data_IF_912141874844
#
_entry.id   IF_912141874844
#
_cell.length_a   1.000
_cell.length_b   1.000
_cell.length_c   1.000
_cell.angle_alpha   90.00
_cell.angle_beta   90.00
_cell.angle_gamma   90.00
#
_symmetry.space_group_name_H-M   'P 1'
#
loop_
_entity.id
_entity.type
_entity.pdbx_description
1 polymer ?
#
# COMPACT_ATOMS: atom_id res chain seq x y z
N UNK A 1 -3.54 -8.73 -5.12
CA UNK A 1 -4.53 -7.26 -5.72
C UNK A 1 -4.92 -7.83 -7.30
N UNK A 2 -6.05 -7.83 -7.90
CA UNK A 2 -6.56 -8.29 -8.39
C UNK A 2 -6.53 -7.49 -9.84
N UNK A 3 -5.98 -6.34 -9.82
CA UNK A 3 -6.03 -5.00 -10.49
C UNK A 3 -4.75 -5.31 -10.99
N UNK A 4 -3.91 -5.71 -10.41
CA UNK A 4 -2.43 -5.47 -10.70
C UNK A 4 -1.79 -6.25 -11.47
N UNK A 5 -3.11 -7.68 -11.13
CA UNK A 5 -2.82 -9.08 -11.92
C UNK A 5 -3.06 -8.73 -13.20
N UNK A 6 -4.29 -8.47 -13.38
CA UNK A 6 -4.87 -8.15 -14.48
C UNK A 6 -3.91 -6.97 -15.69
N UNK A 7 -3.27 -5.93 -14.95
CA UNK A 7 -2.53 -4.99 -15.83
C UNK A 7 -0.82 -5.69 -15.90
N UNK A 8 -0.65 -6.93 -15.35
CA UNK A 8 0.69 -6.97 -15.87
C UNK A 8 0.11 -8.23 -16.78
N UNK A 9 -0.94 -9.20 -17.00
CA UNK A 9 -1.23 -9.58 -17.62
C UNK A 9 -1.39 -8.96 -19.08
N UNK A 10 -2.42 -7.72 -19.42
CA UNK A 10 -1.95 -7.01 -20.75
C UNK A 10 -0.69 -6.34 -20.88
N UNK A 11 -0.34 -6.52 -20.70
CA UNK A 11 1.31 -5.71 -21.04
C UNK A 11 2.19 -6.92 -21.71
N UNK A 12 1.21 -8.75 -21.32
CA UNK A 12 2.58 -9.60 -21.87
C UNK A 12 1.96 -10.01 -23.11
N UNK A 13 2.95 -10.52 -24.48
CA UNK A 13 2.82 -11.25 -25.41
C UNK A 13 1.77 -12.65 -25.36
N UNK A 14 2.06 -13.51 -23.75
CA UNK A 14 1.70 -14.70 -23.70
C UNK A 14 1.19 -14.90 -22.35
N UNK A 15 0.30 -15.69 -22.24
CA UNK A 15 -0.04 -16.27 -20.68
C UNK A 15 0.46 -18.12 -20.45
N UNK A 16 0.49 -18.31 -19.13
CA UNK A 16 0.99 -19.39 -18.96
C UNK A 16 0.22 -20.52 -19.88
N UNK A 17 -0.98 -20.09 -19.52
CA UNK A 17 -1.71 -21.18 -20.48
C UNK A 17 -1.78 -21.34 -22.06
N UNK A 18 -1.72 -20.01 -22.64
CA UNK A 18 -0.80 -20.18 -24.46
C UNK A 18 0.34 -20.70 -24.16
N UNK A 19 1.22 -20.73 -23.65
CA UNK A 19 2.59 -21.85 -23.91
C UNK A 19 2.36 -23.25 -23.88
N UNK A 20 1.38 -23.43 -23.05
CA UNK A 20 1.03 -25.14 -22.64
C UNK A 20 0.58 -25.19 -23.78
N UNK A 21 -0.62 -24.64 -24.45
CA UNK A 21 -1.19 -24.67 -25.06
C UNK A 21 -0.88 -24.81 -26.39
N UNK A 22 0.66 -24.24 -26.62
CA UNK A 22 0.96 -23.80 -28.17
C UNK A 22 1.65 -25.38 -28.61
N UNK A 23 0.77 -25.36 -30.37
CA UNK A 23 0.92 -26.36 -31.03
C UNK A 23 2.16 -25.90 -32.41
N UNK A 24 3.48 -26.34 -32.39
CA UNK A 24 3.77 -25.89 -33.59
C UNK A 24 3.29 -26.86 -34.82
N UNK A 25 3.43 -26.14 -35.83
CA UNK A 25 3.51 -26.93 -37.08
C UNK A 25 4.91 -27.75 -37.59
N UNK A 26 4.31 -28.84 -37.87
CA UNK A 26 5.12 -30.16 -38.01
C UNK A 26 5.72 -30.44 -39.61
N UNK A 27 7.06 -30.41 -39.88
CA UNK A 27 7.77 -30.23 -41.13
C UNK A 27 8.22 -31.47 -41.29
N UNK A 28 9.05 -32.20 -42.83
CA UNK A 28 9.62 -33.13 -42.45
C UNK A 28 10.21 -33.96 -41.70
N UNK A 29 11.18 -32.58 -41.05
CA UNK A 29 12.23 -32.90 -40.15
C UNK A 29 12.20 -32.27 -38.77
N UNK A 30 10.62 -32.06 -38.31
CA UNK A 30 10.22 -31.67 -37.14
C UNK A 30 9.54 -30.54 -37.39
N UNK A 31 9.47 -29.76 -36.44
CA UNK A 31 8.71 -28.24 -35.92
C UNK A 31 9.37 -27.40 -36.95
N UNK A 32 8.49 -26.25 -37.72
CA UNK A 32 8.80 -25.59 -38.39
C UNK A 32 9.80 -24.58 -37.71
N UNK A 33 11.20 -24.33 -38.42
CA UNK A 33 12.25 -23.46 -37.11
C UNK A 33 11.74 -21.73 -36.71
N UNK A 34 11.42 -21.49 -38.15
CA UNK A 34 10.97 -19.83 -37.58
C UNK A 34 9.76 -20.09 -36.94
N UNK A 35 8.80 -20.90 -37.37
CA UNK A 35 8.10 -20.73 -36.09
C UNK A 35 8.64 -20.93 -34.60
N UNK A 36 8.91 -21.92 -34.45
CA UNK A 36 9.73 -21.85 -32.94
C UNK A 36 10.64 -20.81 -32.40
N UNK A 37 11.46 -20.31 -33.41
CA UNK A 37 12.55 -18.80 -32.92
C UNK A 37 11.24 -18.06 -32.60
N UNK A 38 10.27 -17.61 -33.72
CA UNK A 38 9.29 -16.40 -33.58
C UNK A 38 8.41 -16.55 -32.04
N UNK A 39 8.07 -17.90 -31.44
CA UNK A 39 7.14 -17.93 -30.51
C UNK A 39 8.41 -17.87 -29.36
N UNK A 40 9.77 -18.56 -29.23
CA UNK A 40 10.93 -17.85 -27.88
C UNK A 40 11.22 -16.69 -28.20
N UNK A 41 10.88 -16.06 -29.30
CA UNK A 41 11.23 -14.54 -29.14
C UNK A 41 10.34 -13.58 -28.15
N UNK A 42 9.05 -13.85 -28.78
CA UNK A 42 7.95 -13.52 -27.98
C UNK A 42 8.08 -13.89 -25.78
N UNK A 43 8.60 -15.45 -25.85
CA UNK A 43 8.51 -15.67 -24.34
C UNK A 43 10.08 -14.93 -23.63
N UNK A 44 11.13 -14.67 -24.54
CA UNK A 44 12.25 -14.21 -24.17
C UNK A 44 11.67 -12.63 -23.67
N UNK A 45 11.03 -11.46 -24.55
CA UNK A 45 10.16 -10.12 -24.73
C UNK A 45 9.66 -10.52 -23.14
N UNK A 46 8.92 -11.02 -23.21
CA UNK A 46 7.67 -11.59 -21.94
C UNK A 46 8.65 -11.63 -20.82
N UNK A 47 9.37 -12.18 -20.54
CA UNK A 47 10.32 -12.78 -19.26
C UNK A 47 11.29 -11.30 -19.57
N UNK A 48 11.92 -10.32 -20.21
CA UNK A 48 12.35 -9.47 -20.06
C UNK A 48 11.53 -8.04 -19.22
N UNK A 49 10.39 -8.30 -19.90
CA UNK A 49 8.92 -7.26 -18.96
C UNK A 49 9.20 -7.76 -17.48
N UNK A 50 8.37 -9.36 -17.45
CA UNK A 50 8.55 -10.02 -16.56
C UNK A 50 9.57 -8.97 -15.19
N UNK A 51 10.92 -9.40 -15.46
CA UNK A 51 11.82 -8.76 -14.82
C UNK A 51 12.10 -6.82 -14.01
N UNK A 52 11.39 -6.52 -15.51
CA UNK A 52 11.04 -4.87 -15.01
C UNK A 52 10.52 -4.84 -14.14
N UNK A 53 9.08 -5.60 -14.03
CA UNK A 53 7.76 -5.48 -12.78
C UNK A 53 8.52 -5.60 -11.71
N UNK A 54 9.26 -6.65 -11.86
CA UNK A 54 9.65 -7.38 -10.60
C UNK A 54 10.41 -6.51 -9.79
N UNK A 55 11.27 -5.54 -9.95
CA UNK A 55 12.53 -4.89 -9.91
C UNK A 55 11.49 -3.91 -9.70
N UNK A 56 10.18 -3.19 -10.64
CA UNK A 56 9.46 -1.75 -9.99
C UNK A 56 8.81 -2.31 -8.55
N UNK A 57 8.18 -3.28 -8.89
CA UNK A 57 7.14 -4.03 -7.66
C UNK A 57 8.67 -4.00 -6.03
N UNK A 58 9.74 -4.56 -6.07
CA UNK A 58 10.45 -4.35 -4.92
C UNK A 58 11.06 -3.03 -4.83
N UNK A 59 11.12 -2.00 -5.54
CA UNK A 59 11.43 -0.86 -5.24
C UNK A 59 10.08 0.10 -4.38
N UNK A 60 9.04 -0.67 -4.79
CA UNK A 60 7.58 -0.14 -3.85
C UNK A 60 7.19 -0.39 -3.27
N UNK A 61 7.31 -2.01 -2.49
CA UNK A 61 7.83 -2.37 -1.84
C UNK A 61 8.15 -1.75 -0.45
N UNK A 62 9.58 -1.47 -0.95
CA UNK A 62 10.49 -1.03 -0.45
C UNK A 62 10.05 0.77 0.15
N UNK A 63 9.54 1.09 -0.90
CA UNK A 63 8.92 2.70 -0.76
C UNK A 63 8.11 2.38 0.52
N UNK A 64 7.24 1.91 0.45
CA UNK A 64 5.84 1.65 1.27
C UNK A 64 6.38 1.11 2.62
N UNK A 65 7.55 0.44 2.43
CA UNK A 65 7.87 -0.24 3.95
C UNK A 65 8.35 0.76 4.88
N UNK A 66 9.16 1.93 4.11
CA UNK A 66 9.61 3.65 4.70
C UNK A 66 8.12 4.05 5.34
N UNK A 67 7.96 4.18 4.28
CA UNK A 67 6.68 4.99 4.61
C UNK A 67 5.84 4.55 5.95
N UNK A 68 5.31 2.86 5.89
CA UNK A 68 4.99 2.98 7.21
C UNK A 68 5.86 3.10 8.52
N UNK A 69 6.73 2.73 8.01
CA UNK A 69 8.12 3.14 9.42
C UNK A 69 7.63 4.71 9.96
N UNK A 70 7.90 5.47 9.12
CA UNK A 70 7.72 7.05 9.25
C UNK A 70 5.91 7.30 10.22
N UNK A 71 5.06 7.04 9.45
CA UNK A 71 3.67 6.76 9.83
C UNK A 71 3.69 6.30 11.39
N UNK A 72 4.46 5.51 11.70
CA UNK A 72 4.38 4.48 12.74
C UNK A 72 5.03 5.82 13.73
N UNK A 73 6.32 6.44 13.07
CA UNK A 73 6.78 7.35 14.09
C UNK A 73 6.12 8.64 14.38
N UNK A 74 5.30 9.00 13.64
CA UNK A 74 4.29 10.40 13.78
C UNK A 74 3.45 9.79 14.72
N UNK A 75 2.97 8.30 14.72
CA UNK A 75 1.52 8.02 15.54
C UNK A 75 2.44 7.96 16.97
N UNK A 76 3.45 7.50 17.24
CA UNK A 76 3.79 7.84 18.25
C UNK A 76 4.64 9.32 18.59
N UNK A 77 4.98 9.91 18.37
CA UNK A 77 5.05 10.82 18.38
C UNK A 77 3.46 12.15 19.14
N UNK A 78 2.73 12.07 18.24
CA UNK A 78 1.41 12.07 18.48
C UNK A 78 0.51 11.56 19.75
N UNK A 79 0.94 10.19 20.17
CA UNK A 79 -0.02 9.73 21.41
C UNK A 79 1.14 10.37 21.83
N UNK A 80 2.48 10.58 22.34
CA UNK A 80 3.08 10.98 23.75
C UNK A 80 2.98 12.15 23.71
N UNK A 81 2.61 13.34 22.80
CA UNK A 81 2.24 14.88 22.67
C UNK A 81 0.69 14.41 23.38
N UNK A 82 -0.03 13.74 23.03
CA UNK A 82 -1.28 13.56 23.81
C UNK A 82 -1.44 12.92 25.42
N UNK A 83 -0.54 12.36 25.54
CA UNK A 83 -0.33 11.97 26.93
C UNK A 83 0.06 13.01 27.64
N UNK A 84 1.37 13.97 27.27
CA UNK A 84 1.63 15.27 28.01
C UNK A 84 0.80 15.64 27.88
N UNK A 85 0.06 16.22 27.17
CA UNK A 85 -1.47 17.38 27.20
C UNK A 85 -2.31 16.84 28.49
N UNK A 86 -2.85 15.05 28.08
CA UNK A 86 -3.57 15.03 29.17
C UNK A 86 -3.07 15.15 30.94
N UNK A 87 -1.84 15.03 30.45
CA UNK A 87 -1.05 14.98 31.74
C UNK A 87 -1.10 16.62 32.77
N UNK A 88 -0.57 17.29 31.37
CA UNK A 88 -1.08 18.75 31.97
C UNK A 88 -2.31 19.20 32.08
N UNK A 89 -3.32 18.92 31.43
CA UNK A 89 -4.38 19.13 31.63
C UNK A 89 -5.30 19.03 33.16
N UNK A 90 -4.86 17.59 33.44
CA UNK A 90 -4.89 16.91 35.05
C UNK A 90 -4.32 17.76 36.35
N UNK A 91 -2.78 18.04 35.84
CA UNK A 91 -1.94 19.02 36.93
C UNK A 91 -2.81 20.11 37.03
N UNK A 92 -3.03 20.89 35.77
CA UNK A 92 -3.27 22.19 35.94
C UNK A 92 -4.96 21.86 37.08
N UNK A 93 -5.82 20.64 36.77
CA UNK A 93 -6.90 20.83 37.24
C UNK A 93 -6.69 20.06 38.71
N UNK A 94 -5.33 19.34 39.23
CA UNK A 94 -5.39 18.99 40.29
C UNK A 94 -4.79 20.44 41.50
N UNK A 95 -4.12 20.96 40.81
CA UNK A 95 -3.39 22.71 41.34
C UNK A 95 -3.99 23.68 41.23
N UNK A 96 -5.59 23.53 40.53
CA UNK A 96 -6.35 24.49 40.62
C UNK A 96 -7.10 25.16 41.64
N UNK A 97 -7.40 26.64 41.76
CA UNK A 97 -8.29 27.02 42.59
C UNK A 97 -10.02 27.12 41.89
N UNK A 98 -10.84 27.22 42.47
CA UNK A 98 -12.25 27.54 41.72
C UNK A 98 -12.25 27.82 40.33
N UNK A 99 -11.07 28.30 39.88
CA UNK A 99 -11.19 28.30 37.91
C UNK A 99 -11.06 26.80 37.98
N UNK A 100 -10.91 26.23 38.04
CA UNK A 100 -10.38 24.59 37.69
C UNK A 100 -11.80 24.14 37.52
N UNK A 101 -12.56 24.56 38.24
CA UNK A 101 -14.25 24.01 37.89
C UNK A 101 -14.65 24.31 36.48
N UNK A 102 -14.94 25.76 36.61
CA UNK A 102 -15.09 26.53 35.45
C UNK A 102 -13.78 25.92 33.88
N UNK A 103 -12.99 25.61 34.23
CA UNK A 103 -12.09 25.17 32.88
C UNK A 103 -13.24 24.07 32.58
N UNK A 104 -12.84 23.20 33.43
CA UNK A 104 -13.55 21.37 33.12
C UNK A 104 -15.19 21.79 32.66
N UNK A 105 -15.69 22.85 33.57
CA UNK A 105 -17.18 22.96 32.37
C UNK A 105 -17.16 23.08 30.99
N UNK A 106 -15.43 24.16 30.89
CA UNK A 106 -15.74 25.02 29.22
C UNK A 106 -15.29 23.21 28.25
N UNK A 107 -14.29 22.70 28.79
CA UNK A 107 -13.94 21.37 28.64
C UNK A 107 -14.85 20.58 27.85
N UNK A 108 -15.68 20.08 29.33
CA UNK A 108 -16.68 19.18 28.65
C UNK A 108 -17.79 19.61 27.62
N UNK A 109 -18.58 20.73 27.62
CA UNK A 109 -18.96 21.51 26.84
C UNK A 109 -18.55 21.17 25.13
N UNK A 110 -16.84 21.76 24.85
CA UNK A 110 -16.17 21.92 23.74
C UNK A 110 -16.34 19.59 23.37
N UNK A 111 -15.99 19.43 24.65
CA UNK A 111 -16.14 17.59 23.88
C UNK A 111 -17.95 17.27 23.35
N UNK A 112 -18.94 17.93 24.15
CA UNK A 112 -19.75 17.92 23.35
C UNK A 112 -20.35 18.34 22.46
N UNK A 113 -19.76 19.41 21.57
CA UNK A 113 -20.19 19.93 20.79
C UNK A 113 -19.72 19.38 19.47
N UNK A 114 -18.30 18.79 19.65
CA UNK A 114 -17.89 18.29 18.93
C UNK A 114 -18.18 16.71 19.11
N UNK A 115 -18.66 16.13 19.94
CA UNK A 115 -19.45 14.77 19.46
C UNK A 115 -20.60 14.98 18.90
N UNK A 116 -21.34 16.15 19.48
CA UNK A 116 -22.73 16.27 17.97
C UNK A 116 -22.03 16.74 17.08
N UNK A 117 -21.19 17.50 16.43
CA UNK A 117 -21.02 17.66 15.00
C UNK A 117 -20.22 16.45 14.15
N UNK A 118 -19.57 15.12 14.92
CA UNK A 118 -18.70 13.94 14.17
C UNK A 118 -20.33 13.57 14.29
N UNK A 119 -21.79 13.42 14.78
CA UNK A 119 -22.81 12.51 14.27
C UNK A 119 -23.70 13.36 13.17
N UNK A 120 -23.41 14.05 13.08
CA UNK A 120 -24.31 14.67 11.81
C UNK A 120 -23.49 14.47 10.40
#
# INVERSE_FOLDING_TARGET
DIGGTIYMAKDMNLTAQEIYEKEFHVDLKGYAPAEVDEFLDMVIEDYQKYDEKVEELGAAVTRYEEKIKELQQQLFALQSENENLNEKVNSDFVNGSSNTVDILKRIARLEKAVFNQSEE
#
